data_IF_320671889979
#
_entry.id   IF_320671889979
#
_cell.length_a   1.000
_cell.length_b   1.000
_cell.length_c   1.000
_cell.angle_alpha   90.00
_cell.angle_beta   90.00
_cell.angle_gamma   90.00
#
_symmetry.space_group_name_H-M   'P 1'
#
loop_
_entity.id
_entity.type
_entity.pdbx_description
1 polymer ?
#
# COMPACT_ATOMS: atom_id res chain seq x y z
N UNK A 1 29.72 7.16 2.58
CA UNK A 1 30.97 6.27 2.98
C UNK A 1 31.44 7.32 3.99
N UNK A 2 30.89 6.99 5.14
CA UNK A 2 31.73 7.56 6.61
C UNK A 2 33.37 6.85 6.12
N UNK A 3 34.25 7.96 6.24
CA UNK A 3 35.90 7.64 6.21
C UNK A 3 36.45 6.95 7.30
N UNK A 4 36.61 6.00 7.85
CA UNK A 4 37.04 5.48 9.18
C UNK A 4 38.74 6.13 8.93
N UNK A 5 38.85 6.19 10.81
CA UNK A 5 40.09 7.13 11.26
C UNK A 5 41.46 5.62 11.04
N UNK A 6 42.26 5.89 10.91
CA UNK A 6 43.29 5.36 10.48
C UNK A 6 44.03 5.21 12.10
N UNK A 7 45.27 4.04 12.34
CA UNK A 7 45.36 3.51 13.74
C UNK A 7 46.33 4.74 13.69
N UNK A 8 46.75 5.55 14.79
CA UNK A 8 47.32 6.47 15.11
C UNK A 8 46.77 7.78 15.20
N UNK A 9 45.21 7.90 14.58
CA UNK A 9 44.94 8.89 15.07
C UNK A 9 43.93 8.95 16.47
N UNK A 10 44.16 10.86 16.79
CA UNK A 10 44.14 10.89 18.03
C UNK A 10 42.01 10.43 18.01
N UNK A 11 42.12 10.45 19.60
CA UNK A 11 40.53 9.93 20.54
C UNK A 11 39.29 10.90 19.45
N UNK A 12 39.69 12.21 18.96
CA UNK A 12 38.92 13.31 19.03
C UNK A 12 38.31 12.62 17.30
N UNK A 13 39.43 12.23 16.68
CA UNK A 13 38.80 11.72 15.41
C UNK A 13 37.79 10.10 15.43
N UNK A 14 38.29 9.67 16.12
CA UNK A 14 37.15 8.16 16.64
C UNK A 14 36.03 8.79 17.62
N UNK A 15 36.00 9.80 18.20
CA UNK A 15 34.47 10.38 18.74
C UNK A 15 33.91 11.01 17.69
N UNK A 16 34.47 11.74 16.45
CA UNK A 16 33.76 12.49 15.52
C UNK A 16 33.23 10.95 14.35
N UNK A 17 33.77 9.93 14.10
CA UNK A 17 33.54 9.06 13.42
C UNK A 17 32.37 8.27 14.01
N UNK A 18 32.57 7.84 15.32
CA UNK A 18 31.33 7.34 16.13
C UNK A 18 30.28 8.11 15.84
N UNK A 19 30.11 9.23 15.97
CA UNK A 19 29.14 10.12 16.33
C UNK A 19 28.67 10.51 14.84
N UNK A 20 29.30 10.50 13.70
CA UNK A 20 28.95 10.20 12.71
C UNK A 20 27.74 9.06 11.97
N UNK A 21 28.63 7.95 12.12
CA UNK A 21 28.18 6.52 12.05
C UNK A 21 26.83 6.69 13.19
N UNK A 22 26.34 7.23 14.47
CA UNK A 22 25.58 7.30 15.28
C UNK A 22 24.17 8.09 14.46
N UNK A 23 24.45 8.77 13.83
CA UNK A 23 23.77 9.53 12.86
C UNK A 23 23.24 8.86 11.62
N UNK A 24 23.97 8.40 10.98
CA UNK A 24 23.84 7.26 9.97
C UNK A 24 23.06 6.87 10.62
N UNK A 25 23.34 5.81 11.46
CA UNK A 25 22.57 4.52 11.74
C UNK A 25 21.29 5.46 12.15
N UNK A 26 20.81 6.10 12.75
CA UNK A 26 19.10 6.91 13.36
C UNK A 26 18.58 7.23 11.95
N UNK A 27 19.51 7.57 10.99
CA UNK A 27 18.98 7.69 9.89
C UNK A 27 18.61 7.04 9.14
N UNK A 28 18.96 5.78 8.59
CA UNK A 28 18.68 4.29 8.22
C UNK A 28 17.64 3.95 9.23
N UNK A 29 17.61 3.48 10.68
CA UNK A 29 16.90 3.37 11.22
C UNK A 29 15.24 3.58 11.02
N UNK A 30 15.29 5.48 10.88
CA UNK A 30 13.75 5.92 10.74
C UNK A 30 13.57 5.87 9.17
N UNK A 31 14.54 5.53 8.02
CA UNK A 31 14.31 5.33 6.79
C UNK A 31 13.48 3.83 6.78
N UNK A 32 13.82 2.57 7.26
CA UNK A 32 13.48 1.30 7.49
C UNK A 32 11.75 1.30 8.39
N UNK A 33 11.54 2.43 9.64
CA UNK A 33 9.97 2.32 10.11
C UNK A 33 9.48 3.13 8.78
N UNK A 34 10.16 3.84 8.14
CA UNK A 34 8.95 4.79 7.00
C UNK A 34 8.39 3.88 5.73
N UNK A 35 9.47 3.01 5.68
CA UNK A 35 9.48 2.05 4.51
C UNK A 35 8.34 0.94 4.83
N UNK A 36 8.43 0.47 6.23
CA UNK A 36 7.74 -0.46 7.05
C UNK A 36 6.18 0.03 7.04
N UNK A 37 6.37 1.68 7.83
CA UNK A 37 4.54 2.30 7.29
C UNK A 37 4.20 2.44 5.94
N UNK A 38 4.97 2.37 5.04
CA UNK A 38 4.36 2.37 3.30
C UNK A 38 4.19 1.07 2.96
N UNK A 39 4.56 -0.27 3.32
CA UNK A 39 4.52 -1.50 2.97
C UNK A 39 2.89 -1.65 3.64
N UNK A 40 2.95 -1.33 4.80
CA UNK A 40 1.84 -1.77 5.66
C UNK A 40 0.38 -1.23 5.15
N UNK A 41 0.47 0.47 4.47
CA UNK A 41 -0.36 0.94 3.75
C UNK A 41 -0.82 0.24 2.17
N UNK A 42 -0.23 -0.16 1.72
CA UNK A 42 -0.41 -0.98 0.10
C UNK A 42 -0.42 -2.27 0.39
N UNK A 43 -0.53 -3.26 1.18
CA UNK A 43 -0.83 -4.15 1.91
C UNK A 43 -2.81 -3.55 2.52
N UNK A 44 -2.59 -3.00 2.94
CA UNK A 44 -4.41 -1.81 3.21
C UNK A 44 -4.94 -1.81 1.80
N UNK A 45 -4.49 -0.93 0.72
CA UNK A 45 -5.03 -0.77 -0.25
C UNK A 45 -5.38 -2.20 -0.94
N UNK A 46 -4.12 -3.23 -1.34
CA UNK A 46 -4.21 -3.90 -1.89
C UNK A 46 -5.45 -5.24 -1.57
N UNK A 47 -5.47 -5.33 -0.41
CA UNK A 47 -6.70 -5.88 0.26
C UNK A 47 -7.77 -5.19 -0.03
N UNK A 48 -8.34 -3.91 -0.06
CA UNK A 48 -9.32 -3.16 -0.30
C UNK A 48 -9.62 -3.36 -2.12
N UNK A 49 -8.71 -3.23 -2.75
CA UNK A 49 -8.94 -3.78 -4.17
C UNK A 49 -9.56 -4.84 -4.01
N UNK A 50 -8.65 -6.04 -3.86
CA UNK A 50 -8.75 -7.30 -3.51
C UNK A 50 -10.38 -7.63 -3.26
N UNK A 51 -10.95 -7.07 -2.39
CA UNK A 51 -12.60 -6.66 -1.81
C UNK A 51 -13.35 -6.09 -2.99
N UNK A 52 -13.50 -5.48 -3.41
CA UNK A 52 -13.93 -4.22 -4.50
C UNK A 52 -13.84 -5.71 -5.88
N UNK A 53 -12.44 -5.59 -6.30
CA UNK A 53 -12.61 -7.04 -7.06
C UNK A 53 -13.47 -8.17 -7.20
N UNK A 54 -13.43 -8.90 -5.96
CA UNK A 54 -14.31 -10.05 -5.28
C UNK A 54 -15.86 -9.73 -5.45
N UNK A 55 -16.40 -8.68 -5.31
CA UNK A 55 -17.54 -7.74 -5.29
C UNK A 55 -18.05 -7.48 -6.46
N UNK A 56 -17.24 -6.84 -7.48
CA UNK A 56 -17.45 -6.84 -9.00
C UNK A 56 -17.77 -8.30 -9.91
N UNK A 57 -16.64 -9.21 -9.21
CA UNK A 57 -17.15 -10.56 -9.99
C UNK A 57 -18.61 -10.97 -9.60
N UNK A 58 -18.58 -11.22 -8.19
CA UNK A 58 -19.99 -11.67 -7.68
C UNK A 58 -21.47 -11.11 -8.35
N UNK A 59 -21.13 -9.31 -8.52
CA UNK A 59 -22.31 -8.60 -9.53
C UNK A 59 -22.21 -9.38 -10.62
N UNK A 60 -21.45 -9.40 -11.64
CA UNK A 60 -21.16 -9.74 -13.01
C UNK A 60 -21.70 -11.66 -13.06
N UNK A 61 -21.14 -12.01 -12.32
CA UNK A 61 -21.92 -13.41 -12.07
C UNK A 61 -23.28 -13.53 -11.82
N UNK A 62 -24.10 -12.82 -11.23
CA UNK A 62 -25.17 -12.39 -10.86
C UNK A 62 -25.85 -11.76 -12.04
N UNK A 63 -25.45 -11.11 -13.27
CA UNK A 63 -26.12 -10.40 -14.11
C UNK A 63 -25.89 -11.51 -15.36
N UNK A 64 -24.91 -12.21 -15.56
CA UNK A 64 -24.87 -13.30 -16.17
C UNK A 64 -25.70 -14.14 -16.00
N UNK A 65 -26.50 -14.59 -15.01
CA UNK A 65 -27.21 -15.66 -14.34
C UNK A 65 -28.69 -14.86 -14.57
N UNK A 66 -29.04 -13.76 -14.35
CA UNK A 66 -30.21 -12.62 -14.36
C UNK A 66 -30.42 -12.67 -16.32
N UNK A 67 -29.07 -12.53 -16.87
CA UNK A 67 -29.50 -12.74 -18.40
C UNK A 67 -29.88 -13.84 -19.14
N UNK A 68 -28.95 -15.08 -18.93
CA UNK A 68 -29.15 -16.57 -19.30
C UNK A 68 -30.84 -17.08 -18.57
N UNK A 69 -31.51 -16.54 -17.90
CA UNK A 69 -32.70 -16.31 -17.69
C UNK A 69 -33.84 -15.70 -18.49
N UNK A 70 -33.17 -14.65 -18.79
CA UNK A 70 -34.12 -13.73 -19.62
C UNK A 70 -34.41 -12.67 -19.25
N UNK A 71 -34.23 -12.19 -17.82
CA UNK A 71 -34.46 -11.46 -16.70
C UNK A 71 -33.39 -9.85 -17.09
N UNK A 72 -33.80 -9.41 -18.74
CA UNK A 72 -32.83 -8.28 -18.58
C UNK A 72 -33.04 -6.90 -17.75
N UNK A 73 -34.44 -7.12 -17.21
CA UNK A 73 -34.57 -5.70 -16.28
C UNK A 73 -33.60 -5.71 -14.62
N UNK A 74 -33.95 -7.14 -14.64
CA UNK A 74 -32.99 -7.22 -13.28
C UNK A 74 -31.78 -7.32 -13.45
N UNK A 75 -31.20 -7.72 -14.79
CA UNK A 75 -29.79 -7.89 -14.77
C UNK A 75 -29.18 -6.21 -14.80
N UNK A 76 -29.85 -5.58 -15.51
CA UNK A 76 -30.16 -3.56 -15.38
C UNK A 76 -30.02 -2.97 -14.62
N UNK A 77 -31.01 -3.35 -13.47
CA UNK A 77 -31.02 -2.81 -12.03
C UNK A 77 -29.75 -3.17 -11.09
N UNK A 78 -29.11 -4.01 -11.55
CA UNK A 78 -27.51 -4.78 -10.28
C UNK A 78 -26.74 -4.08 -11.21
N UNK A 79 -26.28 -3.36 -12.05
CA UNK A 79 -25.64 -2.63 -13.28
C UNK A 79 -25.84 -1.30 -12.79
N UNK A 80 -26.95 -0.95 -12.80
CA UNK A 80 -27.37 0.43 -12.40
C UNK A 80 -26.92 0.50 -10.81
N UNK A 81 -27.41 -0.10 -9.96
CA UNK A 81 -27.10 -0.48 -8.32
C UNK A 81 -25.64 -0.36 -8.23
N UNK A 82 -24.66 -0.58 -8.77
CA UNK A 82 -22.91 -1.05 -8.90
C UNK A 82 -22.83 0.35 -9.30
N UNK A 83 -23.26 1.05 -10.42
CA UNK A 83 -22.97 2.28 -10.62
C UNK A 83 -23.08 3.45 -9.49
N UNK A 84 -24.15 3.21 -8.90
CA UNK A 84 -24.57 4.43 -7.97
C UNK A 84 -23.39 4.11 -6.78
N UNK A 85 -22.90 2.75 -6.66
CA UNK A 85 -22.56 2.37 -5.29
C UNK A 85 -20.67 3.30 -5.62
N UNK A 86 -20.38 2.92 -7.17
CA UNK A 86 -19.45 3.46 -7.48
C UNK A 86 -19.07 4.86 -7.96
N UNK A 87 -20.18 5.76 -7.63
CA UNK A 87 -20.46 7.11 -7.97
C UNK A 87 -20.24 7.59 -6.57
N UNK A 88 -21.09 7.34 -5.11
CA UNK A 88 -20.73 7.45 -4.41
C UNK A 88 -19.51 7.20 -3.39
N UNK A 89 -18.81 6.34 -3.95
CA UNK A 89 -17.80 6.28 -3.54
C UNK A 89 -15.98 7.00 -3.57
N UNK A 90 -16.96 7.80 -5.12
CA UNK A 90 -16.02 8.95 -5.31
C UNK A 90 -16.11 10.49 -5.01
N UNK A 91 -17.62 10.74 -4.27
CA UNK A 91 -18.23 11.79 -3.62
C UNK A 91 -17.81 12.16 -2.38
#
# INVERSE_FOLDING_TARGET
MIPQPARGDGEAAWREYAGDLRQTLGQAYKLIEDLEGDVRRMEGLLTASQRRAKSARSTLNQVHRDLEAGDVRKARGRLDSRAAAIERARS
#
